data_IF_350472761253
#
_entry.id   IF_350472761253
#
_cell.length_a   1.000
_cell.length_b   1.000
_cell.length_c   1.000
_cell.angle_alpha   90.00
_cell.angle_beta   90.00
_cell.angle_gamma   90.00
#
_symmetry.space_group_name_H-M   'P 1'
#
loop_
_entity.id
_entity.type
_entity.pdbx_description
1 polymer ?
#
# COMPACT_ATOMS: atom_id res chain seq x y z
N UNK A 1 -9.94 -0.15 -12.77
CA UNK A 1 -10.54 0.25 -13.92
C UNK A 1 -11.30 1.84 -12.56
N UNK A 2 -11.01 2.84 -12.68
CA UNK A 2 -11.31 4.16 -12.59
C UNK A 2 -12.75 4.65 -13.27
N UNK A 3 -13.66 4.07 -12.37
CA UNK A 3 -15.29 4.65 -12.11
C UNK A 3 -15.28 6.10 -12.60
N UNK A 4 -15.44 7.19 -13.17
CA UNK A 4 -15.92 8.71 -12.78
C UNK A 4 -16.94 8.82 -13.10
N UNK A 5 -17.29 9.54 -12.88
CA UNK A 5 -18.91 10.03 -12.01
C UNK A 5 -19.45 10.14 -14.15
N UNK A 6 -20.25 9.82 -14.54
CA UNK A 6 -20.75 9.63 -15.51
C UNK A 6 -21.11 11.46 -16.19
N UNK A 7 -21.67 12.40 -14.90
CA UNK A 7 -22.02 13.57 -15.43
C UNK A 7 -20.51 14.72 -15.53
N UNK A 8 -19.68 14.21 -14.47
CA UNK A 8 -18.69 14.70 -14.50
C UNK A 8 -17.31 14.38 -15.72
N UNK A 9 -17.53 13.47 -16.53
CA UNK A 9 -17.09 13.35 -17.63
C UNK A 9 -17.38 14.21 -18.62
N UNK A 10 -18.86 13.69 -18.99
CA UNK A 10 -19.18 14.52 -19.81
C UNK A 10 -19.39 16.39 -19.91
N UNK A 11 -19.15 16.76 -18.50
CA UNK A 11 -19.58 18.51 -18.45
C UNK A 11 -17.95 19.15 -18.62
N UNK A 12 -17.06 18.18 -17.58
CA UNK A 12 -15.75 18.15 -17.55
C UNK A 12 -14.47 18.16 -18.29
N UNK A 13 -14.48 16.73 -18.46
CA UNK A 13 -13.62 16.34 -19.01
C UNK A 13 -13.09 16.40 -20.64
N UNK A 14 -14.32 17.26 -21.60
CA UNK A 14 -13.40 17.65 -22.83
C UNK A 14 -12.77 18.91 -22.71
N UNK A 15 -13.79 20.18 -21.73
CA UNK A 15 -12.54 21.26 -21.54
C UNK A 15 -11.39 21.32 -21.06
N UNK A 16 -11.36 19.96 -20.43
CA UNK A 16 -9.72 19.70 -19.43
C UNK A 16 -9.03 19.03 -20.98
N UNK A 17 -9.13 18.41 -21.90
CA UNK A 17 -8.91 17.70 -22.89
C UNK A 17 -8.60 19.37 -23.91
N UNK A 18 -9.42 19.94 -24.21
CA UNK A 18 -9.01 21.22 -24.89
C UNK A 18 -8.18 21.65 -24.52
N UNK A 19 -8.15 22.20 -23.28
CA UNK A 19 -6.82 23.24 -22.65
C UNK A 19 -5.77 22.01 -22.45
N UNK A 20 -5.77 21.42 -22.40
CA UNK A 20 -4.17 20.52 -22.39
C UNK A 20 -3.68 20.64 -24.22
N UNK A 21 -5.09 19.89 -24.98
CA UNK A 21 -4.33 20.15 -26.30
C UNK A 21 -3.62 21.63 -26.72
N UNK A 22 -4.36 22.96 -26.32
CA UNK A 22 -4.06 24.22 -26.14
C UNK A 22 -2.57 24.14 -25.37
N UNK A 23 -2.42 24.01 -24.51
CA UNK A 23 -0.88 23.60 -23.61
C UNK A 23 0.22 23.22 -24.70
N UNK A 24 -0.31 21.72 -25.59
CA UNK A 24 0.80 20.89 -25.76
C UNK A 24 1.05 21.85 -27.33
N UNK A 25 -0.24 22.41 -28.01
CA UNK A 25 0.41 23.26 -29.35
C UNK A 25 1.16 24.21 -29.16
N UNK A 26 1.10 24.69 -27.52
CA UNK A 26 2.32 25.80 -27.36
C UNK A 26 3.42 25.71 -26.91
N UNK A 27 3.34 24.23 -26.66
CA UNK A 27 5.25 23.38 -26.33
C UNK A 27 5.26 23.31 -28.00
N UNK A 28 5.22 23.85 -28.88
CA UNK A 28 5.69 23.60 -29.83
C UNK A 28 7.36 24.73 -29.85
N UNK A 29 8.41 24.48 -30.06
CA UNK A 29 9.56 24.57 -29.90
C UNK A 29 10.14 25.44 -28.71
N UNK A 30 10.89 24.57 -27.94
CA UNK A 30 11.93 24.69 -27.34
C UNK A 30 13.57 25.34 -28.43
N UNK A 31 13.33 26.46 -28.45
CA UNK A 31 14.70 27.27 -28.32
C UNK A 31 15.72 26.50 -27.51
N UNK A 32 16.91 25.96 -28.29
CA UNK A 32 17.69 25.15 -27.25
C UNK A 32 18.48 26.07 -26.45
N UNK A 33 17.74 26.20 -25.04
CA UNK A 33 17.88 26.94 -23.90
C UNK A 33 19.54 26.15 -23.73
N UNK A 34 20.19 26.78 -23.66
CA UNK A 34 21.62 26.29 -23.39
C UNK A 34 21.84 25.80 -22.07
N UNK A 35 22.15 24.62 -21.76
CA UNK A 35 22.80 24.40 -20.53
C UNK A 35 22.95 25.38 -19.21
N UNK A 36 23.73 25.86 -19.87
CA UNK A 36 24.02 27.90 -19.02
C UNK A 36 22.65 28.56 -18.49
N UNK A 37 22.06 28.48 -19.63
CA UNK A 37 20.89 29.13 -19.31
C UNK A 37 20.01 28.87 -18.16
N UNK A 38 19.87 27.27 -18.52
CA UNK A 38 18.86 26.73 -17.23
C UNK A 38 19.79 26.69 -16.30
N UNK A 39 20.60 26.53 -15.96
CA UNK A 39 21.34 26.33 -14.72
C UNK A 39 21.58 27.55 -14.13
N UNK A 40 21.17 29.00 -15.03
CA UNK A 40 21.69 30.12 -14.71
C UNK A 40 20.39 30.61 -13.93
N UNK A 41 18.86 29.85 -14.22
CA UNK A 41 17.73 29.98 -13.61
C UNK A 41 17.46 29.43 -12.27
N UNK A 42 18.01 28.17 -11.80
CA UNK A 42 18.40 27.35 -10.55
C UNK A 42 19.39 28.53 -9.54
N UNK A 43 20.06 29.29 -10.09
CA UNK A 43 20.93 29.86 -9.18
C UNK A 43 20.66 31.50 -8.88
N UNK A 44 19.57 32.43 -9.22
CA UNK A 44 18.83 32.98 -9.20
C UNK A 44 16.98 32.63 -8.44
N UNK A 45 17.38 31.85 -7.83
CA UNK A 45 16.40 31.64 -6.07
C UNK A 45 16.53 32.58 -5.16
N UNK A 46 15.57 33.13 -4.90
CA UNK A 46 14.99 34.31 -3.68
C UNK A 46 16.27 33.51 -2.57
N UNK A 47 16.79 34.32 -1.43
CA UNK A 47 17.40 33.71 -0.77
C UNK A 47 16.88 33.18 0.68
N UNK A 48 17.34 32.11 0.72
CA UNK A 48 16.61 30.58 1.12
C UNK A 48 15.75 31.81 2.69
N UNK A 49 15.87 32.85 3.32
CA UNK A 49 15.11 33.03 4.50
C UNK A 49 14.10 33.89 3.86
N UNK A 50 13.87 34.23 2.11
CA UNK A 50 12.76 35.13 2.18
C UNK A 50 11.69 33.68 1.34
N UNK A 51 12.01 32.58 0.79
CA UNK A 51 11.38 31.64 0.91
C UNK A 51 10.94 30.95 1.82
N UNK A 52 11.26 31.19 3.03
CA UNK A 52 11.14 30.30 4.13
C UNK A 52 9.80 31.25 4.85
N UNK A 53 10.13 32.33 4.58
CA UNK A 53 9.35 33.42 5.18
C UNK A 53 7.73 33.43 4.25
N UNK A 54 8.15 33.14 2.94
CA UNK A 54 6.26 33.07 2.15
C UNK A 54 5.87 31.90 2.55
N UNK A 55 6.21 31.13 2.69
CA UNK A 55 6.04 29.16 2.87
C UNK A 55 5.65 29.61 4.45
N UNK A 56 6.06 30.30 5.60
CA UNK A 56 5.62 30.48 6.82
C UNK A 56 4.31 31.31 7.02
N UNK A 57 4.67 32.52 5.93
CA UNK A 57 3.24 33.32 5.69
C UNK A 57 1.86 32.01 5.42
N UNK A 58 1.85 31.76 4.26
CA UNK A 58 1.25 30.99 3.35
C UNK A 58 0.27 30.10 4.59
N UNK A 59 1.61 29.27 5.45
CA UNK A 59 0.88 28.21 6.55
C UNK A 59 0.07 28.54 7.94
N UNK A 60 0.80 29.76 7.98
CA UNK A 60 0.08 30.80 9.11
C UNK A 60 -1.43 30.94 8.70
N UNK A 61 -1.57 31.62 7.32
CA UNK A 61 -2.58 32.27 6.40
C UNK A 61 -3.78 31.26 6.31
N UNK A 62 -3.15 30.08 5.81
CA UNK A 62 -4.04 28.54 5.88
C UNK A 62 -4.53 27.80 7.31
N UNK A 63 -3.91 27.87 8.13
CA UNK A 63 -3.89 27.71 9.54
C UNK A 63 -5.22 28.28 10.27
N UNK A 64 -4.73 30.11 9.97
CA UNK A 64 -5.77 31.06 10.91
C UNK A 64 -6.88 30.45 9.41
N UNK A 65 -7.10 30.20 8.27
CA UNK A 65 -8.53 30.06 7.75
C UNK A 65 -9.17 28.55 8.13
N UNK A 66 -8.40 27.78 8.40
CA UNK A 66 -9.18 26.38 9.60
C UNK A 66 -9.34 26.56 10.27
N UNK A 67 -8.68 27.50 11.36
CA UNK A 67 -9.43 27.64 12.51
C UNK A 67 -10.33 28.73 12.48
N UNK A 68 -10.62 29.43 11.85
CA UNK A 68 -11.89 30.50 11.75
C UNK A 68 -12.92 29.31 11.19
N UNK A 69 -13.30 28.76 10.11
CA UNK A 69 -13.85 27.37 9.44
C UNK A 69 -14.04 26.58 10.70
N UNK A 70 -13.22 25.80 11.25
CA UNK A 70 -13.41 24.85 12.54
C UNK A 70 -14.28 25.61 13.46
N UNK A 71 -13.44 26.62 14.12
CA UNK A 71 -14.49 27.53 15.25
C UNK A 71 -15.83 27.58 15.13
N UNK A 72 -16.00 28.52 13.50
CA UNK A 72 -17.75 28.41 13.08
C UNK A 72 -18.29 27.41 12.95
N UNK A 73 -17.97 26.59 12.95
CA UNK A 73 -18.84 25.28 12.33
C UNK A 73 -18.68 24.73 13.85
N UNK A 74 -18.05 24.55 14.86
CA UNK A 74 -17.67 23.55 15.78
C UNK A 74 -18.16 24.19 17.25
N UNK A 75 -18.01 25.23 17.41
CA UNK A 75 -17.77 26.10 18.48
C UNK A 75 -19.08 27.00 18.48
N UNK A 76 -19.84 27.30 19.60
CA UNK A 76 -20.84 28.36 19.55
C UNK A 76 -19.60 29.77 19.93
N UNK A 77 -20.62 31.00 19.19
CA UNK A 77 -19.72 31.91 19.24
C UNK A 77 -19.94 32.61 20.99
N UNK A 78 -18.78 32.75 21.22
CA UNK A 78 -17.55 32.41 22.32
C UNK A 78 -18.59 34.09 23.44
N UNK A 79 -18.68 33.73 24.67
CA UNK A 79 -19.09 34.83 25.70
C UNK A 79 -17.35 34.56 25.73
N UNK A 80 -17.13 35.69 26.72
CA UNK A 80 -15.28 35.94 27.28
C UNK A 80 -14.66 35.06 28.24
N UNK A 81 -15.36 33.80 28.25
CA UNK A 81 -14.52 32.72 29.14
C UNK A 81 -15.17 31.69 28.51
N UNK A 82 -15.20 31.51 27.52
CA UNK A 82 -15.32 30.16 26.89
C UNK A 82 -14.17 29.13 26.38
N UNK A 83 -14.46 27.93 26.60
CA UNK A 83 -13.26 27.03 26.50
C UNK A 83 -14.11 25.73 25.49
N UNK A 84 -13.29 25.01 24.02
CA UNK A 84 -13.87 24.35 23.33
C UNK A 84 -14.10 23.01 23.75
N UNK A 85 -13.68 22.63 25.21
CA UNK A 85 -14.33 21.28 25.28
C UNK A 85 -15.73 21.63 26.09
N UNK A 86 -16.32 22.75 26.35
CA UNK A 86 -17.70 23.18 27.39
C UNK A 86 -18.99 23.69 26.39
N UNK A 87 -18.23 24.35 25.18
CA UNK A 87 -18.86 25.47 24.08
C UNK A 87 -18.93 24.79 22.66
N UNK A 88 -19.06 23.40 22.21
CA UNK A 88 -18.81 22.53 21.57
C UNK A 88 -20.38 22.17 20.92
N UNK A 89 -20.89 22.96 19.90
CA UNK A 89 -21.91 23.00 18.85
C UNK A 89 -22.40 21.63 18.92
N UNK A 90 -23.54 21.25 18.96
CA UNK A 90 -24.53 19.62 19.17
C UNK A 90 -24.71 19.83 17.22
N UNK A 91 -23.84 18.58 16.98
CA UNK A 91 -23.67 18.68 15.24
C UNK A 91 -24.92 17.43 14.89
N UNK A 92 -25.69 17.81 14.12
CA UNK A 92 -26.70 16.82 13.78
C UNK A 92 -25.81 15.74 12.97
N UNK A 93 -26.12 14.64 13.53
CA UNK A 93 -25.28 13.39 12.86
C UNK A 93 -26.26 13.05 11.51
N UNK A 94 -27.18 13.10 11.44
CA UNK A 94 -28.32 12.73 10.85
C UNK A 94 -28.04 13.63 8.79
N UNK A 95 -27.72 14.19 8.75
CA UNK A 95 -27.75 15.85 7.88
C UNK A 95 -25.70 15.47 7.47
N UNK A 96 -24.94 15.12 8.40
CA UNK A 96 -23.52 14.81 7.99
C UNK A 96 -23.39 13.41 8.09
N UNK A 97 -23.81 12.21 8.19
CA UNK A 97 -24.05 10.63 7.72
C UNK A 97 -24.84 10.68 7.03
N UNK A 98 -23.95 11.03 5.44
CA UNK A 98 -24.37 10.34 4.05
C UNK A 98 -24.36 8.84 4.12
N UNK A 99 -25.55 7.54 4.07
CA UNK A 99 -25.91 6.31 4.25
C UNK A 99 -25.28 5.86 2.88
N UNK A 100 -23.88 5.84 2.45
CA UNK A 100 -23.78 4.73 1.46
C UNK A 100 -24.46 3.09 1.14
N UNK A 101 -25.79 3.12 1.05
CA UNK A 101 -26.15 1.33 1.37
C UNK A 101 -26.10 1.06 0.25
N UNK A 102 -24.85 0.42 -0.15
CA UNK A 102 -24.31 -0.62 -1.43
C UNK A 102 -25.81 -1.75 -0.85
N UNK A 103 -27.04 -2.00 -1.59
CA UNK A 103 -27.67 -3.11 -1.94
C UNK A 103 -27.03 -4.30 -2.81
N UNK A 104 -26.10 -4.97 -1.85
CA UNK A 104 -25.87 -6.12 -2.37
C UNK A 104 -27.33 -7.19 -2.29
N UNK A 105 -27.58 -7.62 -3.73
CA UNK A 105 -29.23 -8.47 -3.74
C UNK A 105 -29.01 -10.25 -3.54
N UNK A 106 -27.71 -10.06 -3.54
CA UNK A 106 -26.89 -11.57 -2.81
C UNK A 106 -26.57 -11.28 -1.59
N UNK A 107 -27.29 -11.40 -0.66
CA UNK A 107 -27.15 -11.52 0.75
C UNK A 107 -25.88 -13.11 1.04
N UNK A 108 -26.13 -13.45 2.39
CA UNK A 108 -24.93 -15.12 2.52
C UNK A 108 -25.93 -15.66 2.17
N UNK A 109 -27.16 -15.34 2.79
CA UNK A 109 -28.34 -16.54 3.02
C UNK A 109 -28.64 -17.02 1.45
N UNK A 110 -28.30 -16.51 0.50
CA UNK A 110 -28.50 -17.41 -1.17
C UNK A 110 -27.37 -17.92 -0.90
N UNK A 111 -26.46 -18.60 -0.70
CA UNK A 111 -25.56 -19.10 -0.41
C UNK A 111 -26.14 -20.22 0.10
N UNK A 112 -26.79 -20.17 1.45
CA UNK A 112 -26.51 -21.53 2.01
C UNK A 112 -28.18 -22.45 1.63
N UNK A 113 -28.83 -21.90 1.02
CA UNK A 113 -30.58 -22.61 0.25
C UNK A 113 -30.27 -23.52 -1.00
N UNK A 114 -29.17 -23.78 -1.73
CA UNK A 114 -29.47 -24.28 -3.17
C UNK A 114 -28.94 -25.71 -2.82
N UNK A 115 -29.78 -26.55 -1.96
CA UNK A 115 -29.85 -28.21 -2.41
C UNK A 115 -31.03 -28.61 -2.27
N UNK A 116 -31.83 -28.85 -3.59
CA UNK A 116 -32.49 -29.53 -4.09
C UNK A 116 -32.96 -30.00 -5.17
N UNK A 117 -32.83 -30.95 -6.61
CA UNK A 117 -32.75 -31.63 -7.16
C UNK A 117 -33.40 -30.71 -8.23
N UNK A 118 -33.13 -30.61 -9.67
CA UNK A 118 -33.39 -31.11 -11.00
C UNK A 118 -33.63 -30.66 -12.01
N UNK A 119 -32.58 -30.99 -13.10
CA UNK A 119 -32.59 -30.81 -14.93
C UNK A 119 -32.94 -29.39 -15.19
N UNK A 120 -32.14 -29.18 -15.87
CA UNK A 120 -31.51 -29.16 -17.49
C UNK A 120 -30.40 -28.39 -18.34
N UNK A 121 -29.74 -29.17 -19.00
CA UNK A 121 -28.63 -28.98 -19.87
C UNK A 121 -28.34 -27.78 -20.34
N UNK A 122 -27.52 -27.01 -20.75
CA UNK A 122 -27.13 -26.50 -21.86
C UNK A 122 -25.53 -26.66 -21.50
N UNK A 123 -25.27 -26.12 -23.07
CA UNK A 123 -23.33 -26.31 -22.65
C UNK A 123 -22.47 -24.96 -23.41
N UNK A 124 -22.30 -24.62 -22.60
CA UNK A 124 -20.71 -24.56 -22.53
C UNK A 124 -19.81 -24.18 -21.21
N UNK A 125 -19.00 -24.99 -21.09
CA UNK A 125 -17.33 -25.20 -19.91
C UNK A 125 -17.44 -23.83 -19.60
N UNK A 126 -17.60 -23.43 -18.64
CA UNK A 126 -16.41 -22.32 -18.30
C UNK A 126 -16.64 -22.47 -16.76
N UNK A 127 -16.27 -23.28 -16.06
CA UNK A 127 -15.58 -23.11 -14.24
C UNK A 127 -14.81 -21.69 -14.61
N UNK A 128 -15.73 -20.58 -13.95
CA UNK A 128 -14.82 -19.64 -13.90
C UNK A 128 -13.64 -19.85 -12.00
N UNK A 129 -12.89 -20.75 -12.43
CA UNK A 129 -12.26 -20.30 -11.23
C UNK A 129 -11.79 -19.12 -10.84
N UNK A 130 -12.80 -18.88 -9.77
CA UNK A 130 -12.09 -17.07 -9.55
C UNK A 130 -11.31 -16.85 -8.71
N UNK A 131 -10.11 -16.11 -9.16
CA UNK A 131 -8.73 -15.82 -9.07
C UNK A 131 -7.61 -16.73 -8.50
N UNK A 132 -7.08 -17.21 -9.21
CA UNK A 132 -5.80 -17.84 -9.17
C UNK A 132 -5.09 -16.42 -8.85
N UNK A 133 -4.38 -16.27 -7.83
CA UNK A 133 -3.27 -15.46 -7.25
C UNK A 133 -2.28 -15.06 -8.39
N UNK A 134 -2.47 -13.53 -8.72
CA UNK A 134 -2.04 -12.74 -9.15
C UNK A 134 -0.56 -12.63 -8.10
N UNK A 135 -0.23 -13.33 -7.36
CA UNK A 135 1.11 -13.18 -6.48
C UNK A 135 2.18 -14.04 -7.43
N UNK A 136 1.76 -15.17 -8.73
CA UNK A 136 2.45 -16.19 -8.78
C UNK A 136 3.27 -15.34 -10.40
N UNK A 137 3.49 -14.24 -10.46
CA UNK A 137 3.63 -13.60 -11.51
C UNK A 137 4.49 -12.66 -11.25
N UNK A 138 4.94 -11.82 -9.79
CA UNK A 138 6.11 -10.80 -8.93
C UNK A 138 7.00 -12.24 -9.11
N UNK A 139 8.36 -11.60 -9.95
CA UNK A 139 9.56 -12.05 -9.96
C UNK A 139 10.38 -11.84 -8.72
N UNK A 140 10.29 -11.31 -8.24
CA UNK A 140 11.08 -10.96 -6.93
C UNK A 140 10.33 -11.51 -5.77
N UNK A 141 8.88 -12.10 -6.05
CA UNK A 141 8.83 -13.71 -4.92
C UNK A 141 9.65 -15.04 -5.42
N UNK A 142 9.73 -15.25 -6.45
CA UNK A 142 10.57 -16.24 -6.85
C UNK A 142 11.57 -16.17 -6.24
N UNK A 143 12.43 -14.93 -6.14
CA UNK A 143 13.63 -14.50 -5.87
C UNK A 143 14.10 -14.80 -4.44
N UNK A 144 12.88 -14.30 -3.95
CA UNK A 144 12.66 -14.90 -2.25
C UNK A 144 12.49 -16.17 -1.90
N UNK A 145 12.07 -16.83 -2.92
CA UNK A 145 11.31 -18.30 -2.56
C UNK A 145 13.26 -19.08 -2.29
N UNK A 146 14.20 -18.85 -3.47
CA UNK A 146 14.97 -18.82 -4.21
C UNK A 146 16.33 -18.97 -2.93
N UNK A 147 16.14 -17.63 -2.10
CA UNK A 147 16.79 -16.94 -1.15
C UNK A 147 16.66 -18.46 0.39
N UNK A 148 14.92 -18.42 0.22
CA UNK A 148 14.86 -18.77 1.65
C UNK A 148 14.78 -20.44 1.61
N UNK A 149 15.05 -20.83 0.44
CA UNK A 149 15.36 -22.23 0.26
C UNK A 149 16.93 -23.12 -0.11
N UNK A 150 17.64 -21.71 -0.41
CA UNK A 150 19.20 -21.55 -0.05
C UNK A 150 19.55 -21.75 1.62
N UNK A 151 18.74 -20.87 2.00
CA UNK A 151 19.02 -20.41 3.52
C UNK A 151 18.58 -21.53 4.39
N UNK A 152 17.28 -22.39 4.15
CA UNK A 152 16.78 -23.74 4.96
C UNK A 152 17.89 -24.69 4.92
N UNK A 153 18.27 -24.93 3.30
CA UNK A 153 18.59 -26.03 2.63
C UNK A 153 17.77 -27.40 2.40
N UNK A 154 16.93 -26.90 1.61
CA UNK A 154 15.36 -27.60 1.52
C UNK A 154 14.61 -26.95 -0.07
N UNK A 155 14.91 -28.37 -0.62
CA UNK A 155 14.49 -27.82 -2.14
C UNK A 155 12.96 -28.39 -2.04
N UNK A 156 12.20 -27.06 -2.32
CA UNK A 156 10.10 -27.70 -2.22
C UNK A 156 9.51 -28.11 -3.75
N UNK A 157 9.34 -29.06 -3.55
CA UNK A 157 8.14 -29.98 -4.75
C UNK A 157 6.98 -29.45 -4.46
N UNK A 158 6.19 -28.76 -5.11
CA UNK A 158 5.00 -28.38 -5.36
C UNK A 158 3.55 -29.29 -5.51
N UNK A 159 2.89 -29.88 -4.38
CA UNK A 159 1.82 -30.80 -4.44
C UNK A 159 1.07 -29.49 -4.17
N UNK A 160 0.01 -29.53 -5.61
CA UNK A 160 -0.92 -28.24 -5.59
C UNK A 160 -2.11 -28.76 -4.48
N UNK A 161 -2.88 -27.66 -4.34
CA UNK A 161 -2.76 -26.35 -4.30
C UNK A 161 -2.82 -25.88 -2.45
N UNK A 162 -2.08 -25.79 -1.87
CA UNK A 162 -2.07 -24.73 -0.56
C UNK A 162 -1.44 -23.41 -0.62
N UNK A 163 -2.60 -22.38 -0.53
CA UNK A 163 -2.85 -21.11 -0.73
C UNK A 163 -1.31 -20.50 0.02
N UNK A 164 -0.58 -19.83 -0.71
CA UNK A 164 1.19 -19.33 -0.17
C UNK A 164 0.89 -19.20 1.64
N UNK A 165 -0.52 -18.62 1.78
CA UNK A 165 -0.65 -17.79 2.60
C UNK A 165 -0.66 -19.44 3.87
N UNK A 166 -1.23 -19.94 3.64
CA UNK A 166 -1.24 -21.48 4.39
C UNK A 166 0.54 -22.45 4.37
N UNK A 167 1.00 -22.10 3.43
CA UNK A 167 2.37 -22.51 3.71
C UNK A 167 3.11 -21.29 4.18
N UNK A 168 2.99 -20.44 4.46
CA UNK A 168 3.58 -19.38 5.85
C UNK A 168 3.19 -19.67 7.13
N UNK A 169 1.88 -20.18 7.21
CA UNK A 169 1.56 -20.16 7.96
C UNK A 169 1.67 -22.03 8.77
N UNK A 170 2.13 -22.48 8.03
CA UNK A 170 1.91 -24.17 8.20
C UNK A 170 3.65 -24.19 8.71
N UNK A 171 4.55 -23.22 8.01
CA UNK A 171 6.27 -23.49 8.18
C UNK A 171 6.43 -22.50 9.69
N UNK A 172 5.62 -21.42 10.09
CA UNK A 172 5.58 -20.80 11.40
C UNK A 172 4.88 -21.69 12.69
N UNK A 173 3.70 -22.33 12.20
CA UNK A 173 3.71 -23.28 13.46
C UNK A 173 4.65 -24.63 13.86
N UNK A 174 5.34 -24.92 12.34
CA UNK A 174 6.21 -25.76 13.01
C UNK A 174 7.74 -25.48 13.65
N UNK A 175 7.81 -23.70 12.76
CA UNK A 175 9.10 -23.31 13.70
C UNK A 175 9.05 -23.46 15.21
N UNK A 176 7.58 -22.88 15.48
CA UNK A 176 7.23 -22.95 17.30
C UNK A 176 7.29 -23.78 17.64
N UNK A 177 6.99 -25.77 17.07
CA UNK A 177 6.78 -26.16 17.38
C UNK A 177 8.66 -26.79 17.88
N UNK A 178 9.21 -26.49 16.63
CA UNK A 178 10.69 -27.12 16.88
C UNK A 178 11.38 -26.37 17.92
N UNK A 179 10.85 -24.71 18.13
CA UNK A 179 11.90 -23.96 19.27
C UNK A 179 11.05 -24.60 20.97
N UNK A 180 9.44 -24.84 20.54
CA UNK A 180 9.41 -25.45 22.07
C UNK A 180 9.69 -26.88 22.26
N UNK A 181 9.93 -28.13 21.37
CA UNK A 181 10.35 -28.90 22.21
C UNK A 181 11.42 -29.40 21.70
N UNK A 182 12.48 -28.75 20.79
CA UNK A 182 14.60 -29.08 20.48
C UNK A 182 15.05 -27.23 21.04
N UNK A 183 14.74 -26.71 21.96
CA UNK A 183 14.97 -25.67 21.93
C UNK A 183 16.67 -25.26 22.10
N UNK A 184 17.90 -26.54 22.58
CA UNK A 184 19.11 -26.14 22.11
C UNK A 184 19.70 -26.75 20.87
N UNK A 185 18.68 -27.23 19.96
CA UNK A 185 19.01 -27.76 18.50
C UNK A 185 18.11 -26.34 17.53
N UNK A 186 17.11 -25.70 17.77
CA UNK A 186 16.76 -24.68 17.10
C UNK A 186 17.69 -23.55 17.57
N UNK A 187 18.02 -23.37 18.86
CA UNK A 187 19.19 -22.05 18.66
C UNK A 187 20.25 -22.82 17.89
N UNK A 188 20.73 -23.64 17.85
CA UNK A 188 21.79 -23.89 16.98
C UNK A 188 21.51 -23.97 15.20
N UNK A 189 20.64 -24.41 14.74
CA UNK A 189 20.25 -23.97 13.41
C UNK A 189 19.31 -22.66 13.06
N UNK A 190 19.04 -22.14 14.03
CA UNK A 190 18.07 -20.91 13.62
C UNK A 190 18.95 -19.24 14.05
N UNK A 191 18.22 -18.38 12.39
CA UNK A 191 19.25 -17.62 12.67
C UNK A 191 18.53 -16.37 13.84
N UNK A 192 18.95 -16.55 15.25
CA UNK A 192 17.90 -15.12 16.23
C UNK A 192 18.50 -13.77 16.07
N UNK A 193 17.88 -12.64 15.79
CA UNK A 193 18.55 -11.79 15.75
C UNK A 193 19.42 -11.35 17.18
N UNK A 194 20.44 -10.95 17.09
CA UNK A 194 21.14 -11.03 18.61
C UNK A 194 21.91 -12.23 19.05
N UNK A 195 21.90 -12.88 18.62
CA UNK A 195 23.09 -13.96 18.65
C UNK A 195 24.40 -13.63 18.55
N UNK A 196 24.82 -12.48 19.20
CA UNK A 196 25.94 -11.93 18.77
C UNK A 196 26.97 -13.04 19.85
N UNK A 197 28.06 -13.76 19.10
CA UNK A 197 29.41 -14.29 19.24
C UNK A 197 30.10 -14.56 20.66
N UNK A 198 29.58 -15.88 21.00
CA UNK A 198 30.48 -16.71 21.92
C UNK A 198 29.91 -18.05 21.16
N UNK A 199 30.73 -18.82 20.39
CA UNK A 199 30.94 -20.35 20.34
C UNK A 199 31.78 -20.37 18.98
N UNK A 200 33.31 -20.48 19.17
CA UNK A 200 34.34 -20.91 18.18
C UNK A 200 33.47 -22.93 17.89
N UNK A 201 33.06 -22.89 16.40
CA UNK A 201 33.58 -24.35 16.05
C UNK A 201 34.03 -23.89 14.63
N UNK A 202 35.21 -24.34 14.50
CA UNK A 202 36.37 -24.21 13.47
C UNK A 202 35.91 -25.12 12.59
N UNK A 203 36.01 -24.07 11.27
CA UNK A 203 35.79 -25.01 10.00
C UNK A 203 37.17 -26.46 9.83
N UNK A 204 36.75 -27.32 9.83
CA UNK A 204 37.62 -28.38 9.25
C UNK A 204 37.79 -28.33 7.64
N UNK A 205 38.85 -28.43 6.90
CA UNK A 205 39.10 -28.88 5.72
C UNK A 205 39.66 -27.96 4.58
N UNK A 206 40.47 -27.08 4.60
CA UNK A 206 41.04 -26.78 3.54
C UNK A 206 41.59 -27.96 3.04
N UNK A 207 41.36 -28.29 1.48
CA UNK A 207 41.80 -28.92 0.52
C UNK A 207 42.69 -28.28 -0.61
N UNK A 208 43.77 -28.51 -0.57
CA UNK A 208 45.07 -28.48 -1.93
C UNK A 208 46.06 -28.04 -1.43
N UNK A 209 47.06 -29.41 -1.44
CA UNK A 209 48.31 -30.19 -2.79
C UNK A 209 49.33 -29.45 -1.94
N UNK A 210 50.33 -30.00 -1.80
CA UNK A 210 52.29 -30.08 -2.02
C UNK A 210 52.10 -30.51 -3.45
N UNK A 211 52.81 -29.96 -4.22
CA UNK A 211 54.15 -30.77 -4.21
C UNK A 211 55.87 -30.30 -4.31
N UNK A 212 56.21 -31.15 -4.12
CA UNK A 212 57.83 -31.23 -4.09
C UNK A 212 58.87 -30.10 -3.53
#
# INVERSE_FOLDING_TARGET
MLVLNPTWERETAPGALERLIENIKHLSEPEPDTLTERKTAYTNLPPPSTVTKSISQYLGRNRARNDASNRAEFLRPTSETSCARTDAKTLDRDTQMKYDIAKNEDGPLRRTTKKEKGSVLDEKGKQKVDRADESLTNPAVFERIADIEAHLAVHYVPSSPASLLTRIRFLEEHIIRLEKEYPPWAALHFNQPRRNASIFFQSPNCVSKCPV
#
